data_IF_463967383887
#
_entry.id   IF_463967383887
#
_cell.length_a   1.000
_cell.length_b   1.000
_cell.length_c   1.000
_cell.angle_alpha   90.00
_cell.angle_beta   90.00
_cell.angle_gamma   90.00
#
_symmetry.space_group_name_H-M   'P 1'
#
loop_
_entity.id
_entity.type
_entity.pdbx_description
1 polymer ?
#
# COMPACT_ATOMS: atom_id res chain seq x y z
N UNK A 1 -3.49 -1.72 13.73
CA UNK A 1 -2.59 -2.17 12.70
C UNK A 1 -3.14 -3.25 12.20
N UNK A 2 -3.60 -3.64 10.65
CA UNK A 2 -3.57 -4.96 10.28
C UNK A 2 -2.79 -4.87 9.56
N UNK A 3 -2.14 -6.15 9.11
CA UNK A 3 -0.87 -6.06 7.66
C UNK A 3 -0.16 -7.05 7.73
N UNK A 4 -0.12 -7.59 6.41
CA UNK A 4 0.18 -8.63 5.30
C UNK A 4 1.57 -8.36 5.37
N UNK A 5 2.89 -9.66 5.72
CA UNK A 5 4.43 -9.29 5.31
C UNK A 5 4.50 -10.67 4.61
N UNK A 6 5.54 -9.80 3.47
CA UNK A 6 5.82 -11.17 2.86
C UNK A 6 7.42 -10.55 2.48
N UNK A 7 8.28 -11.77 2.85
CA UNK A 7 9.57 -11.82 2.72
C UNK A 7 10.44 -10.70 3.50
N UNK A 8 9.57 -10.36 4.85
CA UNK A 8 9.79 -9.49 5.45
C UNK A 8 9.87 -8.10 5.64
N UNK A 9 8.73 -7.64 4.15
CA UNK A 9 8.22 -6.20 3.50
C UNK A 9 6.82 -6.46 3.38
N UNK A 10 5.99 -5.36 3.48
CA UNK A 10 4.56 -5.35 3.97
C UNK A 10 4.16 -5.35 2.48
N UNK A 11 3.17 -6.74 2.14
CA UNK A 11 2.90 -7.14 1.10
C UNK A 11 1.03 -6.77 1.36
N UNK A 12 0.50 -6.51 0.31
CA UNK A 12 -1.32 -6.21 0.49
C UNK A 12 -1.86 -5.47 1.21
N UNK A 13 -3.05 -5.35 1.83
CA UNK A 13 -3.78 -4.64 2.20
C UNK A 13 -3.31 -4.24 3.21
N UNK A 14 -3.35 -3.26 4.12
CA UNK A 14 -3.09 -2.43 5.31
C UNK A 14 -3.83 -2.05 5.99
N UNK A 15 -4.67 -2.07 6.91
CA UNK A 15 -6.24 -1.63 7.56
C UNK A 15 -5.29 -0.87 8.71
N UNK A 16 -6.06 1.07 9.11
CA UNK A 16 -5.62 1.60 10.00
C UNK A 16 -6.87 1.73 10.70
N UNK A 17 -7.10 1.72 12.22
CA UNK A 17 -8.03 1.99 12.90
C UNK A 17 -8.09 2.85 14.12
N UNK A 18 -9.27 3.55 13.70
CA UNK A 18 -8.98 5.12 14.35
C UNK A 18 -9.17 4.52 16.51
N UNK A 19 -8.78 5.20 16.89
CA UNK A 19 -9.18 5.13 18.43
C UNK A 19 -10.58 4.88 18.76
N UNK A 20 -11.77 4.81 17.84
CA UNK A 20 -13.04 4.02 18.19
C UNK A 20 -13.38 3.10 17.44
N UNK A 21 -12.14 2.34 16.67
CA UNK A 21 -11.83 0.98 16.22
C UNK A 21 -12.60 1.03 15.02
N UNK A 22 -13.39 2.31 14.21
CA UNK A 22 -13.55 2.35 12.68
C UNK A 22 -12.50 2.34 11.95
N UNK A 23 -12.05 1.79 10.88
CA UNK A 23 -11.49 1.76 9.97
C UNK A 23 -11.65 3.60 9.34
N UNK A 24 -9.99 4.41 9.08
CA UNK A 24 -9.92 5.36 8.57
C UNK A 24 -8.75 5.31 7.95
N UNK A 25 -8.27 4.91 7.69
CA UNK A 25 -7.22 4.34 6.47
C UNK A 25 -6.66 3.29 6.29
N UNK A 26 -6.60 2.95 4.37
CA UNK A 26 -6.31 1.53 4.12
C UNK A 26 -5.26 1.71 3.15
N UNK A 27 -4.01 1.01 3.50
CA UNK A 27 -2.90 1.38 2.27
C UNK A 27 -2.87 0.34 1.73
N UNK A 28 -2.36 0.02 0.62
CA UNK A 28 -2.20 -1.21 -0.08
C UNK A 28 -0.22 -1.19 -0.32
N UNK A 29 0.29 -2.26 -0.11
CA UNK A 29 1.64 -2.33 -0.53
C UNK A 29 2.31 -3.42 -1.40
N UNK A 30 3.28 -3.14 -1.57
CA UNK A 30 3.99 -4.42 -2.60
C UNK A 30 5.42 -4.18 -2.41
N UNK A 31 6.15 -5.23 -2.10
CA UNK A 31 7.04 -5.46 -1.39
C UNK A 31 8.00 -4.05 -0.18
N UNK A 32 6.88 -3.95 0.31
CA UNK A 32 7.01 -2.76 1.00
C UNK A 32 6.96 -1.28 0.57
N UNK A 33 6.82 -0.84 -0.63
CA UNK A 33 6.68 0.14 -1.23
C UNK A 33 4.89 0.13 -1.22
N UNK A 34 4.28 1.03 -0.93
CA UNK A 34 2.81 1.96 -0.78
C UNK A 34 2.68 1.74 -2.21
N UNK A 35 1.60 1.31 -2.52
CA UNK A 35 0.94 1.63 -4.24
C UNK A 35 -0.23 2.49 -4.02
N UNK A 36 -1.04 2.55 -2.88
CA UNK A 36 -2.25 3.00 -2.68
C UNK A 36 -2.45 3.71 -1.18
N UNK A 37 -2.83 4.66 -0.94
CA UNK A 37 -3.35 5.42 0.41
C UNK A 37 -4.83 5.64 -0.22
N UNK A 38 -5.76 5.51 0.78
CA UNK A 38 -7.55 5.36 0.99
C UNK A 38 -7.18 6.29 2.18
N UNK A 39 -7.78 6.92 2.15
CA UNK A 39 -8.51 7.98 3.53
C UNK A 39 -9.99 6.95 3.65
N UNK A 40 -10.27 7.06 4.69
CA UNK A 40 -11.84 6.70 5.09
C UNK A 40 -12.64 7.97 6.22
N UNK A 41 -13.82 7.85 5.99
CA UNK A 41 -14.27 8.49 7.19
C UNK A 41 -15.80 7.85 7.07
N UNK A 42 -16.20 7.06 8.55
CA UNK A 42 -17.21 6.67 8.26
C UNK A 42 -17.34 4.81 7.64
N UNK A 43 -16.44 4.79 6.62
CA UNK A 43 -16.43 3.79 5.51
C UNK A 43 -16.54 4.05 4.34
N UNK A 44 -16.53 5.49 4.05
CA UNK A 44 -16.93 5.79 2.98
C UNK A 44 -14.95 6.55 2.43
N UNK A 45 -15.04 6.37 1.66
CA UNK A 45 -13.19 6.91 0.76
C UNK A 45 -13.22 8.07 0.37
N UNK A 46 -12.95 8.96 1.61
CA UNK A 46 -12.67 10.72 1.30
C UNK A 46 -11.35 11.07 0.28
N UNK A 47 -10.69 10.41 0.58
CA UNK A 47 -9.22 10.69 -0.70
C UNK A 47 -8.42 9.11 -1.00
N UNK A 48 -7.95 9.42 -2.22
CA UNK A 48 -7.45 8.33 -2.69
C UNK A 48 -5.59 9.08 -2.98
N UNK A 49 -4.78 8.34 -2.89
CA UNK A 49 -3.16 8.81 -3.58
C UNK A 49 -2.69 7.88 -3.65
N UNK A 50 -2.37 7.88 -5.16
CA UNK A 50 -1.22 7.08 -5.48
C UNK A 50 0.12 7.51 -5.51
N UNK A 51 1.32 6.05 -4.91
CA UNK A 51 2.41 6.95 -4.80
C UNK A 51 3.47 6.58 -5.99
N UNK A 52 2.67 6.41 -6.85
CA UNK A 52 3.78 5.63 -8.17
C UNK A 52 3.63 5.86 -9.82
N UNK A 53 3.74 7.63 -9.33
CA UNK A 53 3.84 8.14 -10.46
C UNK A 53 4.91 7.70 -11.37
N UNK A 54 5.03 8.22 -12.37
CA UNK A 54 6.09 7.24 -13.42
C UNK A 54 7.79 7.37 -13.42
N UNK A 55 7.59 9.13 -12.44
CA UNK A 55 8.48 9.75 -11.77
C UNK A 55 9.07 9.62 -10.80
N UNK A 56 8.63 8.92 -9.93
CA UNK A 56 8.60 8.58 -8.44
C UNK A 56 9.60 7.15 -8.72
N UNK A 57 10.88 7.36 -7.42
CA UNK A 57 12.39 6.47 -7.70
C UNK A 57 11.27 5.16 -7.04
N UNK A 58 10.19 4.92 -5.80
CA UNK A 58 9.63 3.73 -5.56
C UNK A 58 8.92 3.36 -6.71
N UNK A 59 8.00 3.71 -8.02
CA UNK A 59 7.60 3.45 -8.89
C UNK A 59 8.60 2.48 -9.99
N UNK A 60 9.97 3.05 -9.97
CA UNK A 60 11.44 1.68 -10.52
C UNK A 60 11.68 0.93 -9.70
N UNK A 61 11.71 0.84 -8.89
CA UNK A 61 11.91 -0.05 -7.58
C UNK A 61 10.96 -1.01 -7.91
N UNK A 62 9.34 -0.71 -7.59
CA UNK A 62 8.79 -1.37 -7.93
C UNK A 62 8.13 -2.38 -8.99
N UNK A 63 8.52 -1.61 -9.96
CA UNK A 63 9.10 -1.82 -11.53
C UNK A 63 10.04 -2.80 -11.71
N UNK A 64 11.05 -2.74 -11.19
CA UNK A 64 11.85 -3.40 -10.86
C UNK A 64 12.15 -4.92 -10.36
N UNK A 65 10.96 -4.76 -8.97
CA UNK A 65 10.90 -5.77 -8.59
C UNK A 65 10.37 -6.71 -9.22
N UNK A 66 8.99 -6.58 -9.80
CA UNK A 66 7.90 -7.12 -10.03
C UNK A 66 8.64 -7.65 -11.46
N UNK A 67 9.75 -7.50 -12.54
CA UNK A 67 9.70 -7.56 -13.78
C UNK A 67 10.99 -8.80 -13.21
N UNK A 68 11.71 -9.10 -12.18
CA UNK A 68 12.46 -9.68 -11.12
C UNK A 68 11.70 -10.96 -10.68
N UNK A 69 10.76 -10.95 -10.37
CA UNK A 69 10.04 -11.90 -10.18
C UNK A 69 8.97 -12.84 -11.20
N UNK A 70 8.93 -12.26 -12.37
CA UNK A 70 8.31 -12.75 -13.68
C UNK A 70 9.52 -13.62 -14.49
N UNK A 71 11.04 -13.43 -14.00
CA UNK A 71 11.97 -14.37 -14.42
C UNK A 71 12.28 -15.32 -13.80
N UNK A 72 11.84 -15.99 -12.68
CA UNK A 72 12.03 -17.41 -12.06
C UNK A 72 11.13 -18.25 -11.84
#
# INVERSE_FOLDING_TARGET
>A
MDAQVKNGAFHGLVKHYSATGKIDREETFEFGICTLRQELVGGDVLATTYSLEANDPNYKVLKAMRESLLNT
#
